data_IF_972071411414
#
_entry.id   IF_972071411414
#
_cell.length_a   1.000
_cell.length_b   1.000
_cell.length_c   1.000
_cell.angle_alpha   90.00
_cell.angle_beta   90.00
_cell.angle_gamma   90.00
#
_symmetry.space_group_name_H-M   'P 1'
#
loop_
_entity.id
_entity.type
_entity.pdbx_description
1 polymer ?
#
# COMPACT_ATOMS: atom_id res chain seq x y z
N UNK A 1 -5.43 2.53 17.06
CA UNK A 1 -5.24 3.65 17.20
C UNK A 1 -4.10 3.91 18.46
N UNK A 2 -4.73 3.31 19.71
CA UNK A 2 -3.49 3.51 21.00
C UNK A 2 -2.02 2.86 20.78
N UNK A 3 -2.14 2.16 19.76
CA UNK A 3 -0.84 1.02 19.79
C UNK A 3 -0.18 2.12 18.76
N UNK A 4 -0.56 2.59 17.53
CA UNK A 4 0.59 3.64 16.63
C UNK A 4 0.64 4.72 17.29
N UNK A 5 0.01 5.47 18.02
CA UNK A 5 0.60 6.72 18.84
C UNK A 5 1.43 5.99 19.83
N UNK A 6 1.69 4.72 20.59
CA UNK A 6 2.39 4.45 21.51
C UNK A 6 3.57 4.03 20.63
N UNK A 7 3.38 3.99 19.29
CA UNK A 7 4.75 3.09 18.73
C UNK A 7 5.52 4.65 17.97
N UNK A 8 4.69 5.70 17.59
CA UNK A 8 5.16 6.68 17.21
C UNK A 8 5.89 7.76 18.42
N UNK A 9 5.53 7.38 19.49
CA UNK A 9 5.76 8.33 20.48
C UNK A 9 7.44 7.57 20.68
N UNK A 10 7.23 6.20 20.48
CA UNK A 10 8.93 5.56 20.73
C UNK A 10 9.67 5.18 19.70
N UNK A 11 9.48 5.50 18.60
CA UNK A 11 10.04 5.65 17.12
C UNK A 11 10.55 4.15 16.94
N UNK A 12 9.14 3.38 16.98
CA UNK A 12 8.90 1.78 17.08
C UNK A 12 8.68 1.54 15.75
N UNK A 13 8.62 0.72 15.04
CA UNK A 13 8.33 0.39 12.93
C UNK A 13 6.91 0.65 12.94
N UNK A 14 6.96 2.17 13.00
CA UNK A 14 5.25 2.25 12.39
C UNK A 14 4.69 1.75 11.42
N UNK A 15 6.05 1.85 10.22
CA UNK A 15 5.21 0.95 8.94
C UNK A 15 4.66 -0.35 8.60
N UNK A 16 5.41 -1.36 9.57
CA UNK A 16 4.97 -2.86 9.98
C UNK A 16 3.33 -2.73 9.91
N UNK A 17 2.71 -1.67 10.40
CA UNK A 17 1.08 -1.35 11.21
C UNK A 17 0.05 -0.95 9.64
N UNK A 18 0.90 -0.87 8.60
CA UNK A 18 0.40 -0.10 7.35
C UNK A 18 -0.32 -1.40 7.05
N UNK A 19 0.58 -2.52 7.29
CA UNK A 19 -0.04 -3.55 6.65
C UNK A 19 -1.75 -3.97 6.85
N UNK A 20 -1.96 -3.66 8.38
CA UNK A 20 -3.06 -4.05 9.02
C UNK A 20 -4.46 -3.54 8.66
N UNK A 21 -4.61 -1.87 8.19
CA UNK A 21 -5.31 -1.73 7.27
C UNK A 21 -5.62 -2.76 5.85
N UNK A 22 -5.00 -3.47 4.93
CA UNK A 22 -5.22 -4.08 4.12
C UNK A 22 -5.69 -5.35 4.53
N UNK A 23 -5.22 -5.78 5.83
CA UNK A 23 -6.04 -7.21 6.39
C UNK A 23 -7.55 -6.75 6.38
N UNK A 24 -8.01 -5.98 7.45
CA UNK A 24 -9.13 -5.64 7.34
C UNK A 24 -9.92 -5.26 6.14
N UNK A 25 -9.47 -4.82 4.79
CA UNK A 25 -9.91 -4.75 3.69
C UNK A 25 -10.05 -5.91 3.28
N UNK A 26 -9.16 -6.86 3.13
CA UNK A 26 -9.65 -8.26 2.53
C UNK A 26 -10.32 -8.79 3.10
N UNK A 27 -10.74 -9.20 4.62
CA UNK A 27 -11.52 -9.19 5.16
C UNK A 27 -13.09 -8.98 5.19
N UNK A 28 -13.18 -8.15 4.19
CA UNK A 28 -14.37 -7.07 4.52
C UNK A 28 -14.53 -7.39 2.99
N UNK A 29 -13.85 -7.79 1.58
CA UNK A 29 -13.85 -7.05 0.34
C UNK A 29 -13.33 -8.52 -0.60
N UNK A 30 -12.69 -9.18 0.15
CA UNK A 30 -11.96 -10.68 -0.35
C UNK A 30 -12.83 -11.31 -0.50
N UNK A 31 -12.94 -12.59 -1.82
CA UNK A 31 -13.20 -13.57 -1.64
C UNK A 31 -12.97 -14.94 -0.73
N UNK A 32 -13.40 -15.75 -0.34
CA UNK A 32 -12.97 -16.49 0.94
C UNK A 32 -11.57 -17.27 0.30
N UNK A 33 -10.88 -17.67 -1.10
CA UNK A 33 -10.29 -18.12 -1.09
C UNK A 33 -9.23 -16.69 -1.29
N UNK A 34 -9.48 -15.44 -1.16
CA UNK A 34 -8.10 -14.61 -1.36
C UNK A 34 -7.61 -14.46 0.43
N UNK A 35 -9.09 -14.79 1.24
CA UNK A 35 -8.66 -14.14 2.11
C UNK A 35 -7.66 -15.41 3.28
N UNK A 36 -8.29 -17.16 2.93
CA UNK A 36 -7.82 -17.90 3.11
C UNK A 36 -6.21 -18.33 2.53
N UNK A 37 -6.08 -17.63 1.53
CA UNK A 37 -4.51 -17.58 0.85
C UNK A 37 -4.04 -16.21 1.55
N UNK A 38 -4.42 -15.65 1.94
CA UNK A 38 -3.59 -14.39 3.11
C UNK A 38 -3.58 -14.67 4.44
N UNK A 39 -4.71 -15.67 5.09
CA UNK A 39 -4.40 -15.95 6.54
C UNK A 39 -3.58 -16.87 6.37
N UNK A 40 -2.98 -17.59 5.54
CA UNK A 40 -2.55 -18.91 5.78
C UNK A 40 -0.66 -18.11 5.94
N UNK A 41 -0.63 -16.97 5.14
CA UNK A 41 1.00 -16.15 5.23
C UNK A 41 0.63 -15.59 6.64
N UNK A 42 -0.50 -15.46 7.48
CA UNK A 42 -0.53 -14.24 8.47
C UNK A 42 0.35 -14.90 9.98
N UNK A 43 1.00 -16.26 9.91
CA UNK A 43 1.66 -16.78 10.79
C UNK A 43 3.34 -17.17 10.53
N UNK A 44 3.72 -16.83 9.35
CA UNK A 44 4.92 -16.53 8.99
C UNK A 44 5.59 -15.27 9.32
N UNK A 45 5.30 -14.34 9.58
CA UNK A 45 5.93 -13.09 9.98
C UNK A 45 6.42 -12.15 8.40
N UNK A 46 5.99 -13.03 7.41
CA UNK A 46 6.77 -12.08 6.20
C UNK A 46 5.34 -10.91 6.16
N UNK A 47 6.39 -9.94 5.08
CA UNK A 47 5.34 -9.04 4.66
C UNK A 47 4.17 -9.66 3.92
N UNK A 48 3.09 -9.24 3.69
CA UNK A 48 2.23 -10.16 2.74
C UNK A 48 1.27 -9.51 2.24
N UNK A 49 0.72 -8.88 1.86
CA UNK A 49 0.21 -7.59 1.25
C UNK A 49 0.43 -5.92 1.03
N UNK A 50 0.53 -5.17 0.52
CA UNK A 50 -0.01 -3.86 0.57
C UNK A 50 -0.55 -3.39 -1.08
N UNK A 51 -0.93 -2.34 -0.87
CA UNK A 51 -1.67 -1.52 -2.49
C UNK A 51 -0.80 -0.60 -3.34
N UNK A 52 -1.12 -0.61 -4.43
CA UNK A 52 -0.56 0.31 -5.13
C UNK A 52 -1.82 0.88 -6.11
N UNK A 53 -1.41 2.27 -5.89
CA UNK A 53 -2.28 3.61 -6.38
C UNK A 53 -1.23 4.17 -7.77
N UNK A 54 -0.52 5.10 -6.62
CA UNK A 54 0.26 6.28 -7.55
C UNK A 54 0.97 5.80 -8.39
N UNK A 55 1.42 6.45 -9.31
CA UNK A 55 1.67 6.61 -10.94
C UNK A 55 2.70 7.66 -10.99
N UNK A 56 3.63 7.72 -12.13
CA UNK A 56 4.48 9.25 -12.71
C UNK A 56 3.84 9.71 -12.57
N UNK A 57 2.42 9.83 -13.95
CA UNK A 57 1.39 11.19 -13.71
C UNK A 57 0.34 11.34 -12.83
N UNK A 58 0.19 10.48 -11.41
CA UNK A 58 -0.74 10.47 -11.45
C UNK A 58 -0.91 10.47 -9.74
N UNK A 59 -0.65 11.32 -9.01
CA UNK A 59 -0.72 11.63 -7.37
C UNK A 59 -2.10 11.18 -6.93
N UNK A 60 -2.03 13.12 -6.18
CA UNK A 60 -3.45 13.39 -5.96
C UNK A 60 -4.43 13.15 -6.53
N UNK A 61 -4.58 13.24 -7.79
CA UNK A 61 -5.46 13.11 -8.68
C UNK A 61 -5.66 11.35 -9.57
N UNK A 62 -6.01 10.47 -8.75
CA UNK A 62 -6.10 9.20 -8.78
C UNK A 62 -6.86 8.90 -9.88
N UNK A 63 -7.98 9.60 -10.61
CA UNK A 63 -8.34 9.76 -11.58
C UNK A 63 -7.63 9.70 -13.08
N UNK A 64 -6.45 10.49 -13.18
CA UNK A 64 -5.86 10.45 -13.92
C UNK A 64 -4.94 9.18 -14.26
N UNK A 65 -4.95 8.21 -13.64
CA UNK A 65 -3.79 6.92 -13.21
C UNK A 65 -3.90 6.67 -14.82
N UNK A 66 -3.23 5.60 -15.61
CA UNK A 66 -2.64 5.04 -17.33
C UNK A 66 -2.57 3.76 -16.71
N UNK A 67 -2.23 3.27 -15.85
CA UNK A 67 -2.42 1.57 -15.41
C UNK A 67 -3.80 0.91 -16.14
N UNK A 68 -4.04 0.06 -16.73
CA UNK A 68 -4.76 -0.36 -17.55
C UNK A 68 -4.76 -2.00 -17.66
N UNK A 69 -6.15 -2.44 -17.88
CA UNK A 69 -5.87 -3.60 -17.96
C UNK A 69 -7.19 -4.30 -19.39
N UNK A 70 -7.02 -5.49 -19.73
CA UNK A 70 -7.53 -5.29 -20.86
C UNK A 70 -7.94 -7.20 -21.20
N UNK A 71 -8.89 -7.70 -21.90
CA UNK A 71 -9.20 -8.88 -21.82
C UNK A 71 -9.08 -9.25 -23.11
N UNK A 72 -8.33 -10.62 -22.90
CA UNK A 72 -8.10 -11.13 -24.43
C UNK A 72 -8.12 -12.90 -23.98
N UNK A 73 -8.42 -13.80 -25.11
CA UNK A 73 -8.19 -15.10 -24.90
C UNK A 73 -9.36 -15.37 -23.64
N UNK A 74 -9.96 -15.52 -22.58
CA UNK A 74 -10.71 -15.15 -21.64
C UNK A 74 -9.68 -14.99 -20.58
N UNK A 75 -8.42 -14.44 -20.50
CA UNK A 75 -7.86 -13.72 -19.40
C UNK A 75 -7.76 -12.42 -19.27
N UNK A 76 -7.51 -11.91 -18.41
CA UNK A 76 -7.00 -10.66 -18.20
C UNK A 76 -5.08 -10.18 -18.19
N UNK A 77 -5.15 -8.99 -19.08
CA UNK A 77 -3.58 -8.81 -19.13
C UNK A 77 -3.63 -7.12 -18.89
N UNK A 78 -3.02 -7.23 -17.30
CA UNK A 78 -2.38 -5.78 -16.52
C UNK A 78 -1.36 -5.51 -17.12
N UNK A 79 -1.31 -3.76 -17.61
CA UNK A 79 -0.07 -3.08 -17.78
C UNK A 79 -0.40 -1.48 -17.36
N UNK A 80 0.78 -1.34 -17.16
CA UNK A 80 1.03 0.17 -16.60
C UNK A 80 2.87 0.25 -15.34
N UNK A 81 2.73 1.28 -14.80
CA UNK A 81 3.70 1.39 -13.94
C UNK A 81 3.20 2.19 -12.36
N UNK A 82 3.71 1.71 -11.62
CA UNK A 82 2.98 2.37 -10.43
C UNK A 82 4.30 2.73 -9.65
N UNK A 83 4.44 3.67 -9.07
CA UNK A 83 5.93 4.73 -8.62
C UNK A 83 5.16 4.94 -7.19
N UNK A 84 6.79 5.05 -6.08
CA UNK A 84 6.19 4.90 -4.40
C UNK A 84 5.51 4.29 -3.40
N UNK A 85 5.20 2.88 -4.40
CA UNK A 85 4.75 1.38 -3.38
C UNK A 85 5.91 1.08 -2.31
N UNK A 86 5.49 1.84 -1.12
CA UNK A 86 6.05 1.19 0.18
C UNK A 86 5.98 -0.18 0.46
N UNK A 87 6.65 -0.66 0.78
CA UNK A 87 6.83 -1.74 1.07
C UNK A 87 6.83 -3.17 0.07
N UNK A 88 6.75 -2.67 -1.85
CA UNK A 88 6.55 -3.25 -2.18
C UNK A 88 7.41 -4.69 -3.00
N UNK A 89 8.91 -4.74 -2.32
CA UNK A 89 10.05 -5.78 -1.92
C UNK A 89 9.59 -6.78 -1.25
N UNK A 90 9.30 -7.69 -1.33
CA UNK A 90 9.03 -8.59 -0.42
C UNK A 90 7.48 -8.82 0.03
N UNK A 91 6.77 -8.25 -0.43
CA UNK A 91 5.52 -8.46 -0.35
C UNK A 91 5.13 -9.67 -1.07
N UNK A 92 4.07 -10.85 -0.97
CA UNK A 92 3.49 -11.81 -1.82
C UNK A 92 2.46 -11.13 -2.68
N UNK A 93 1.41 -10.20 -2.25
CA UNK A 93 0.73 -9.61 -3.08
C UNK A 93 0.12 -7.89 -3.41
N UNK A 94 0.28 -7.22 -4.34
CA UNK A 94 0.00 -6.03 -4.64
C UNK A 94 -1.55 -6.10 -4.73
N UNK A 95 -2.28 -5.40 -4.19
CA UNK A 95 -3.62 -4.92 -5.03
C UNK A 95 -3.49 -3.49 -5.61
N UNK A 96 -3.55 -4.00 -6.91
CA UNK A 96 -3.06 -2.96 -7.89
C UNK A 96 -4.19 -2.30 -8.93
N UNK A 97 -4.81 -0.77 -8.48
CA UNK A 97 -5.44 -0.36 -9.23
C UNK A 97 -5.24 -0.13 -10.76
N UNK A 98 -6.36 -0.34 -11.83
CA UNK A 98 -6.44 -0.24 -13.20
C UNK A 98 -7.31 0.47 -13.60
N UNK A 99 -7.41 0.45 -14.78
CA UNK A 99 -8.71 1.09 -15.92
C UNK A 99 -8.87 0.13 -16.71
N UNK A 100 -10.04 -0.02 -17.59
CA UNK A 100 -10.42 -0.90 -18.39
C UNK A 100 -10.01 -0.43 -19.92
N UNK A 101 -9.12 -1.12 -20.28
CA UNK A 101 -8.51 -0.40 -21.48
C UNK A 101 -9.42 0.12 -22.67
N UNK A 102 -11.01 -0.64 -22.39
CA UNK A 102 -12.06 -0.43 -23.86
C UNK A 102 -12.89 0.16 -23.10
N UNK A 103 -13.00 0.99 -21.82
CA UNK A 103 -13.41 1.71 -20.91
C UNK A 103 -12.91 2.52 -19.43
N UNK A 104 -12.23 3.64 -20.58
CA UNK A 104 -11.13 4.09 -18.97
C UNK A 104 -12.28 4.56 -17.78
N UNK A 105 -13.64 4.86 -17.68
CA UNK A 105 -14.16 4.92 -16.77
C UNK A 105 -14.50 4.04 -15.74
N UNK A 106 -13.97 2.87 -15.91
CA UNK A 106 -14.19 1.71 -14.82
C UNK A 106 -12.98 1.41 -14.05
N UNK A 107 -13.02 1.46 -13.18
CA UNK A 107 -11.25 1.35 -12.36
C UNK A 107 -11.84 -0.19 -11.27
N UNK A 108 -11.19 -1.12 -11.92
CA UNK A 108 -10.79 -2.39 -11.18
C UNK A 108 -9.50 -2.51 -9.91
N UNK A 109 -9.78 -3.33 -9.02
CA UNK A 109 -8.53 -3.31 -8.33
C UNK A 109 -8.25 -4.90 -8.54
N UNK A 110 -6.94 -5.20 -8.56
CA UNK A 110 -6.43 -7.01 -8.66
C UNK A 110 -5.67 -6.85 -7.69
N UNK A 111 -5.66 -8.18 -7.10
CA UNK A 111 -4.81 -8.76 -6.31
C UNK A 111 -3.54 -9.68 -7.11
N UNK A 112 -2.69 -8.67 -6.94
CA UNK A 112 -1.40 -9.40 -7.95
C UNK A 112 -0.69 -10.14 -7.21
N UNK A 113 -0.30 -11.23 -7.53
CA UNK A 113 0.99 -12.38 -7.08
C UNK A 113 2.15 -11.66 -7.71
N UNK A 114 3.22 -11.00 -6.70
CA UNK A 114 4.01 -9.97 -7.06
C UNK A 114 4.93 -11.20 -7.45
N UNK A 115 4.92 -12.29 -7.96
CA UNK A 115 6.00 -13.69 -8.37
C UNK A 115 5.53 -13.75 -10.13
N UNK A 116 4.43 -13.64 -10.42
CA UNK A 116 4.29 -13.13 -11.73
C UNK A 116 4.92 -13.22 -13.09
N UNK A 117 5.09 -13.36 -13.92
CA UNK A 117 5.90 -13.07 -15.35
C UNK A 117 4.64 -12.03 -15.27
N UNK A 118 6.33 -11.13 -15.88
CA UNK A 118 5.77 -9.69 -16.31
C UNK A 118 5.88 -8.53 -15.45
N UNK A 119 5.91 -8.94 -14.00
CA UNK A 119 6.24 -8.37 -12.81
C UNK A 119 7.53 -7.61 -12.78
N UNK A 120 8.10 -6.24 -12.36
CA UNK A 120 9.44 -6.40 -12.00
C UNK A 120 9.57 -5.09 -11.22
N UNK A 121 10.34 -5.10 -10.38
CA UNK A 121 10.46 -3.91 -9.37
C UNK A 121 11.97 -2.89 -10.07
N UNK A 122 11.85 -1.68 -9.93
CA UNK A 122 12.44 -0.88 -9.39
C UNK A 122 12.92 -0.06 -8.45
N UNK A 123 13.86 -0.59 -7.05
CA UNK A 123 14.06 0.34 -6.16
C UNK A 123 14.47 1.65 -6.11
N UNK A 124 13.81 2.60 -5.12
CA UNK A 124 14.05 3.67 -4.78
C UNK A 124 14.63 4.21 -3.58
N UNK A 125 15.18 5.06 -3.64
CA UNK A 125 16.50 5.39 -2.88
C UNK A 125 15.59 6.86 -1.86
N UNK A 126 15.57 6.20 -0.63
CA UNK A 126 14.42 7.54 0.47
C UNK A 126 15.51 7.97 0.65
N UNK A 127 14.98 9.38 1.51
CA UNK A 127 15.86 9.82 2.38
C UNK A 127 15.83 9.47 3.66
N UNK A 128 14.49 9.65 4.17
CA UNK A 128 13.76 9.02 5.08
C UNK A 128 13.06 7.31 5.16
N UNK A 129 12.57 6.69 6.41
CA UNK A 129 12.31 5.26 6.56
C UNK A 129 13.36 4.16 5.66
N UNK A 130 14.30 4.52 5.97
CA UNK A 130 15.34 3.65 4.95
C UNK A 130 14.94 2.10 5.21
N UNK A 131 14.86 1.84 6.11
CA UNK A 131 14.34 0.54 6.93
C UNK A 131 13.15 -0.42 6.10
N UNK A 132 12.37 0.45 4.99
CA UNK A 132 11.40 -0.65 4.43
C UNK A 132 11.33 -0.34 3.14
N UNK A 133 11.06 -1.01 2.31
CA UNK A 133 11.22 -1.02 0.81
C UNK A 133 10.20 0.43 0.35
N UNK A 134 10.85 1.01 -0.93
CA UNK A 134 10.05 1.61 -1.97
C UNK A 134 10.29 1.63 -3.22
N UNK A 135 9.65 1.00 -3.97
CA UNK A 135 9.94 0.45 -5.02
C UNK A 135 9.30 1.52 -6.44
N UNK A 136 9.47 1.63 -7.77
CA UNK A 136 8.30 1.43 -8.20
C UNK A 136 8.04 -0.20 -8.83
N UNK A 137 6.97 -0.22 -9.20
CA UNK A 137 6.90 -1.65 -9.93
C UNK A 137 6.15 -0.93 -11.48
N UNK A 138 6.43 -1.91 -11.99
CA UNK A 138 6.50 -2.06 -14.31
C UNK A 138 5.76 -3.81 -14.02
N UNK A 139 4.75 -3.28 -15.13
CA UNK A 139 3.77 -4.43 -15.39
C UNK A 139 3.44 -4.31 -16.63
N UNK A 140 3.75 -5.46 -17.06
CA UNK A 140 4.56 -5.99 -19.08
C UNK A 140 3.28 -7.20 -18.96
N UNK A 141 2.14 -6.92 -19.61
CA UNK A 141 1.12 -8.08 -20.22
C UNK A 141 1.43 -9.07 -18.84
N UNK A 142 0.32 -8.58 -17.48
CA UNK A 142 1.31 -9.49 -16.74
C UNK A 142 -0.42 -10.25 -16.35
N UNK A 143 -0.74 -11.61 -16.81
CA UNK A 143 -1.44 -12.55 -16.86
C UNK A 143 -2.28 -12.52 -16.11
N UNK A 144 -3.49 -12.39 -15.03
CA UNK A 144 -4.63 -12.45 -14.66
C UNK A 144 -5.75 -13.47 -14.81
N UNK A 145 -5.96 -13.87 -13.91
CA UNK A 145 -7.62 -14.77 -13.94
C UNK A 145 -8.49 -13.70 -13.29
N UNK A 146 -9.68 -14.26 -13.73
CA UNK A 146 -11.25 -13.43 -12.80
C UNK A 146 -11.27 -13.73 -11.02
N UNK A 147 -10.30 -14.67 -10.33
CA UNK A 147 -10.13 -14.70 -9.05
C UNK A 147 -9.26 -13.63 -8.58
N UNK A 148 -8.66 -13.15 -9.57
CA UNK A 148 -7.21 -12.08 -9.00
C UNK A 148 -8.25 -10.53 -8.77
N UNK A 149 -9.12 -10.86 -9.45
CA UNK A 149 -9.98 -9.55 -9.39
C UNK A 149 -10.23 -9.45 -7.58
N UNK A 150 -10.10 -8.03 -7.17
CA UNK A 150 -10.15 -7.48 -5.91
C UNK A 150 -11.35 -6.73 -5.27
N UNK A 151 -12.07 -7.31 -4.37
CA UNK A 151 -13.79 -6.87 -4.53
C UNK A 151 -14.15 -7.11 -6.18
N UNK A 152 -14.97 -6.27 -6.55
CA UNK A 152 -15.86 -5.92 -7.10
C UNK A 152 -15.44 -5.33 -8.68
N UNK A 153 -15.62 -5.84 -10.23
CA UNK A 153 -15.20 -5.27 -11.38
C UNK A 153 -15.77 -3.71 -11.58
N UNK A 154 -15.59 -2.33 -11.58
CA UNK A 154 -15.92 -1.77 -11.36
C UNK A 154 -16.29 -0.91 -10.66
N UNK A 155 -15.56 -1.21 -9.08
CA UNK A 155 -15.99 -1.17 -8.39
C UNK A 155 -14.29 0.24 -7.35
N UNK A 156 -13.72 -0.01 -8.36
CA UNK A 156 -11.66 0.03 -7.52
C UNK A 156 -11.63 1.58 -7.03
N UNK A 157 -12.29 2.57 -7.67
CA UNK A 157 -12.32 3.70 -7.42
C UNK A 157 -12.69 4.18 -5.99
N UNK A 158 -14.20 3.73 -6.07
CA UNK A 158 -14.66 3.94 -4.83
C UNK A 158 -14.35 3.40 -3.63
N UNK A 159 -13.68 2.37 -3.71
CA UNK A 159 -12.93 1.39 -3.24
C UNK A 159 -12.02 1.63 -2.22
N UNK A 160 -11.12 1.68 -3.28
CA UNK A 160 -9.68 2.21 -3.05
C UNK A 160 -9.61 4.13 -2.22
N UNK A 161 -10.29 4.60 -2.51
CA UNK A 161 -10.92 6.28 -1.80
C UNK A 161 -11.36 5.86 -0.14
N UNK A 162 -11.88 4.86 -0.09
CA UNK A 162 -12.70 4.35 0.98
C UNK A 162 -11.73 4.08 2.12
N UNK A 163 -10.52 3.06 1.51
CA UNK A 163 -9.35 2.75 2.45
C UNK A 163 -8.70 3.39 2.38
N UNK A 164 -8.10 4.80 1.82
CA UNK A 164 -7.65 6.21 2.28
C UNK A 164 -7.94 6.58 3.32
N UNK A 165 -9.57 6.83 3.46
CA UNK A 165 -9.67 7.40 4.65
C UNK A 165 -9.56 6.67 5.85
N UNK A 166 -9.39 5.39 6.16
CA UNK A 166 -8.69 4.39 7.34
C UNK A 166 -7.73 4.37 7.44
N UNK A 167 -7.23 4.54 6.50
CA UNK A 167 -5.04 5.13 6.38
C UNK A 167 -4.64 6.74 6.92
N UNK A 168 -5.31 7.27 6.97
CA UNK A 168 -5.46 8.78 6.96
C UNK A 168 -5.00 8.90 9.19
N UNK A 169 -6.08 8.09 9.72
CA UNK A 169 -6.36 7.54 10.52
C UNK A 169 -4.98 6.78 11.61
N UNK A 170 -4.60 6.39 10.68
CA UNK A 170 -3.58 5.38 11.63
C UNK A 170 -2.53 6.43 11.40
N UNK A 171 -2.33 6.87 10.35
CA UNK A 171 -1.41 7.70 9.80
C UNK A 171 -0.92 9.01 10.99
N UNK A 172 -2.37 9.61 11.11
CA UNK A 172 -2.24 11.16 12.00
C UNK A 172 -2.24 10.00 13.32
N UNK A 173 -2.05 8.90 13.58
CA UNK A 173 -1.79 8.53 15.18
C UNK A 173 -0.73 8.79 15.13
N UNK A 174 0.29 7.92 14.68
CA UNK A 174 1.83 7.88 14.43
C UNK A 174 2.31 8.86 14.90
N UNK A 175 2.25 10.19 13.61
CA UNK A 175 2.61 11.64 13.34
C UNK A 175 1.98 12.21 14.65
N UNK A 176 0.99 12.32 15.43
CA UNK A 176 0.70 12.59 17.07
C UNK A 176 1.71 11.91 18.30
N UNK A 177 2.13 10.81 18.26
CA UNK A 177 2.99 9.96 18.66
C UNK A 177 4.18 10.37 19.01
N UNK A 178 4.67 10.23 17.39
CA UNK A 178 6.17 11.52 17.07
C UNK A 178 5.88 12.58 17.44
N UNK A 179 5.17 13.35 17.15
CA UNK A 179 4.91 14.56 18.01
C UNK A 179 5.55 14.97 19.28
N UNK A 180 4.51 13.65 20.23
CA UNK A 180 4.45 14.06 21.41
C UNK A 180 6.05 13.35 21.89
N UNK A 181 6.72 12.94 21.26
CA UNK A 181 8.47 12.31 21.50
C UNK A 181 9.03 13.71 21.42
N UNK A 182 8.77 14.17 19.89
CA UNK A 182 9.57 15.46 19.69
C UNK A 182 9.67 16.63 21.03
N UNK A 183 8.53 16.76 21.17
CA UNK A 183 7.88 17.85 22.37
C UNK A 183 8.70 17.34 23.77
N UNK A 184 8.48 16.09 23.79
CA UNK A 184 9.45 15.98 25.62
C UNK A 184 10.53 15.95 25.24
N UNK A 185 11.52 15.50 24.34
CA UNK A 185 12.60 15.80 24.16
C UNK A 185 13.38 17.44 24.15
N UNK A 186 12.19 18.03 23.45
CA UNK A 186 12.83 19.77 23.13
C UNK A 186 12.97 20.18 24.58
N UNK A 187 11.41 19.66 25.40
CA UNK A 187 11.32 20.36 26.57
C UNK A 187 12.54 20.09 27.68
N UNK A 188 12.53 18.81 27.65
CA UNK A 188 13.97 18.13 28.71
C UNK A 188 15.28 18.78 28.14
N UNK A 189 15.74 18.95 27.07
CA UNK A 189 16.64 19.53 26.22
C UNK A 189 16.91 21.38 26.98
N UNK A 190 15.44 21.89 26.48
CA UNK A 190 15.11 23.38 27.13
C UNK A 190 15.76 23.13 28.47
N UNK A 191 15.23 22.61 29.61
CA UNK A 191 15.00 22.36 30.65
C UNK A 191 16.32 22.20 31.41
N UNK A 192 17.17 21.43 30.81
CA UNK A 192 18.42 21.20 31.51
C UNK A 192 19.57 21.13 30.88
N UNK A 193 19.40 22.00 29.79
CA UNK A 193 20.36 22.62 29.18
C UNK A 193 21.57 23.75 29.87
N UNK A 194 22.76 23.64 30.20
CA UNK A 194 23.49 25.05 30.41
C UNK A 194 24.45 25.04 29.39
N UNK A 195 24.51 26.94 29.51
CA UNK A 195 25.26 27.34 28.58
C UNK A 195 25.32 28.68 29.10
N UNK A 196 26.98 28.69 28.89
CA UNK A 196 27.35 30.57 29.00
C UNK A 196 27.61 30.42 30.73
N UNK A 197 27.69 29.49 31.70
CA UNK A 197 27.76 28.97 32.78
C UNK A 197 26.57 29.33 33.94
#
# INVERSE_FOLDING_TARGET
>A
MAVYEVLGQYGGPTYVLYQLPGFETIIREGTQEQIDAVMAYLGTGEQIWNSACTEPGAGSDVSSLTTNYKRRDGKIYLNGTKTFITSSKGVKWLVIMAKNADDPSVFTEFMVDMTKPGVELGPLNKLGLRMDSCCEVYLNDVELEESDIFGKEGNGFNRGIGDFNFERWLVGACDYGTAICAYEDALKHATTREAFG
#
